data_IF_067339820393
#
_entry.id   IF_067339820393
#
_cell.length_a   1.000
_cell.length_b   1.000
_cell.length_c   1.000
_cell.angle_alpha   90.00
_cell.angle_beta   90.00
_cell.angle_gamma   90.00
#
_symmetry.space_group_name_H-M   'P 1'
#
loop_
_entity.id
_entity.type
_entity.pdbx_description
1 polymer ?
#
# COMPACT_ATOMS: atom_id res chain seq x y z
N UNK A 1 -25.79 9.95 -16.77
CA UNK A 1 -24.63 9.99 -16.22
C UNK A 1 -23.56 9.16 -16.46
N UNK A 2 -22.31 9.79 -17.03
CA UNK A 2 -21.23 8.80 -17.34
C UNK A 2 -20.52 8.48 -15.90
N UNK A 3 -20.63 7.25 -15.48
CA UNK A 3 -19.62 6.43 -14.81
C UNK A 3 -18.05 6.59 -15.27
N UNK A 4 -17.42 7.35 -15.17
CA UNK A 4 -15.88 7.55 -15.29
C UNK A 4 -15.39 6.26 -14.71
N UNK A 5 -15.61 4.95 -15.21
CA UNK A 5 -14.77 4.05 -14.13
C UNK A 5 -13.17 4.47 -14.35
N UNK A 6 -12.79 5.22 -13.08
CA UNK A 6 -11.23 5.01 -13.01
C UNK A 6 -10.94 3.92 -12.94
N UNK A 7 -9.85 3.63 -14.13
CA UNK A 7 -9.56 2.14 -14.52
C UNK A 7 -7.83 2.38 -13.32
N UNK A 8 -8.30 1.19 -12.97
CA UNK A 8 -7.07 1.03 -11.89
C UNK A 8 -5.83 0.63 -12.79
N UNK A 9 -4.61 1.19 -12.25
CA UNK A 9 -3.58 0.76 -13.16
C UNK A 9 -2.96 0.01 -12.53
N UNK A 10 -2.86 -1.46 -12.78
CA UNK A 10 -1.92 -2.60 -12.70
C UNK A 10 -0.47 -2.23 -13.51
N UNK A 11 0.56 -2.51 -12.92
CA UNK A 11 1.81 -2.15 -13.05
C UNK A 11 2.52 -3.67 -12.37
N UNK A 12 3.82 -4.50 -13.14
CA UNK A 12 4.35 -5.69 -12.37
C UNK A 12 5.37 -5.02 -12.16
N UNK A 13 5.90 -5.26 -11.02
CA UNK A 13 7.52 -4.70 -10.86
C UNK A 13 8.55 -6.04 -10.80
N UNK A 14 9.66 -5.75 -10.69
CA UNK A 14 10.51 -6.76 -10.79
C UNK A 14 11.26 -6.99 -9.31
N UNK A 15 11.25 -6.12 -8.79
CA UNK A 15 11.84 -5.98 -7.08
C UNK A 15 11.00 -5.13 -6.20
N UNK A 16 11.47 -5.08 -5.20
CA UNK A 16 11.18 -4.30 -3.80
C UNK A 16 11.26 -3.05 -3.98
N UNK A 17 12.68 -2.87 -4.21
CA UNK A 17 13.47 -1.39 -5.14
C UNK A 17 12.64 -0.57 -6.35
N UNK A 18 11.82 -1.50 -7.11
CA UNK A 18 10.85 -0.80 -8.03
C UNK A 18 9.71 -0.13 -7.33
N UNK A 19 9.32 -0.93 -6.17
CA UNK A 19 8.18 -0.68 -5.50
C UNK A 19 8.40 0.46 -4.94
N UNK A 20 9.90 0.68 -4.46
CA UNK A 20 9.91 2.02 -3.25
C UNK A 20 10.32 3.37 -4.41
N UNK A 21 10.86 2.87 -6.06
CA UNK A 21 10.87 3.84 -6.80
C UNK A 21 9.70 4.37 -7.18
N UNK A 22 8.40 3.67 -7.60
CA UNK A 22 7.11 3.82 -7.53
C UNK A 22 6.23 4.56 -6.67
N UNK A 23 6.43 4.56 -5.07
CA UNK A 23 6.26 5.04 -3.90
C UNK A 23 6.20 6.54 -4.29
N UNK A 24 7.65 6.84 -4.42
CA UNK A 24 8.58 8.12 -4.26
C UNK A 24 7.91 9.11 -5.20
N UNK A 25 7.81 8.26 -6.76
CA UNK A 25 7.09 8.85 -7.80
C UNK A 25 5.80 9.66 -7.43
N UNK A 26 5.01 8.72 -7.29
CA UNK A 26 3.63 8.64 -7.13
C UNK A 26 3.19 9.57 -5.62
N UNK A 27 3.62 9.54 -4.63
CA UNK A 27 3.86 10.21 -3.73
C UNK A 27 4.40 11.78 -3.38
N UNK A 28 5.21 11.91 -4.47
CA UNK A 28 6.55 13.32 -4.64
C UNK A 28 7.16 12.92 -3.77
N UNK A 29 7.98 12.08 -3.57
CA UNK A 29 8.55 11.62 -1.70
C UNK A 29 10.10 11.18 -2.18
N UNK A 30 11.14 11.82 -1.47
CA UNK A 30 12.33 11.27 -1.55
C UNK A 30 12.91 9.90 -1.60
N UNK A 31 13.45 9.38 -2.77
CA UNK A 31 13.51 7.85 -2.81
C UNK A 31 14.31 7.51 -1.47
N UNK A 32 13.67 6.20 -0.97
CA UNK A 32 13.82 5.74 0.28
C UNK A 32 12.98 4.11 0.19
N UNK A 33 13.94 3.19 1.53
CA UNK A 33 12.96 2.04 0.91
C UNK A 33 11.97 1.89 1.76
N UNK A 34 10.88 2.25 1.30
CA UNK A 34 9.16 2.47 1.68
C UNK A 34 8.89 0.76 1.95
N UNK A 35 8.97 0.01 1.22
CA UNK A 35 8.67 -1.31 1.08
C UNK A 35 9.38 -2.52 2.46
N UNK A 36 10.79 -1.27 3.11
CA UNK A 36 11.70 -2.91 3.74
C UNK A 36 11.91 -2.00 5.18
N UNK A 37 11.80 -0.83 4.97
CA UNK A 37 11.84 0.39 6.64
C UNK A 37 10.49 0.74 6.61
N UNK A 38 10.38 0.58 8.28
CA UNK A 38 8.56 0.87 8.49
C UNK A 38 9.13 2.67 9.10
N UNK A 39 9.89 2.63 9.36
CA UNK A 39 10.36 4.32 9.36
C UNK A 39 10.03 4.89 8.01
N UNK A 40 10.61 4.45 7.13
CA UNK A 40 10.06 5.37 5.74
C UNK A 40 9.02 5.10 5.26
N UNK A 41 8.18 3.95 5.60
CA UNK A 41 6.83 3.77 5.51
C UNK A 41 6.10 4.61 6.02
N UNK A 42 5.95 4.80 7.82
CA UNK A 42 5.34 5.91 8.38
C UNK A 42 6.11 7.07 8.26
N UNK A 43 6.65 7.46 7.28
CA UNK A 43 6.81 8.90 6.46
C UNK A 43 5.40 9.53 5.20
N UNK A 44 5.05 7.58 4.43
CA UNK A 44 4.42 7.84 3.47
C UNK A 44 2.59 8.36 4.14
N UNK A 45 2.84 7.42 5.27
CA UNK A 45 1.34 7.54 6.15
C UNK A 45 1.08 8.88 6.51
N UNK A 46 2.50 9.62 7.60
CA UNK A 46 2.45 10.75 7.91
C UNK A 46 1.96 12.13 6.78
N UNK A 47 2.71 11.84 5.87
CA UNK A 47 2.49 12.95 4.37
C UNK A 47 1.12 12.42 4.34
N UNK A 48 0.35 11.20 4.13
CA UNK A 48 -0.79 11.24 3.85
C UNK A 48 -2.01 11.59 4.61
N UNK A 49 -1.85 11.42 5.58
CA UNK A 49 -2.44 11.96 6.51
C UNK A 49 -2.74 13.40 6.78
N UNK A 50 -1.53 13.99 6.80
CA UNK A 50 -1.11 15.86 6.47
C UNK A 50 -1.68 16.54 5.42
N UNK A 51 -2.50 16.04 4.06
CA UNK A 51 -2.55 16.20 3.20
C UNK A 51 -3.94 15.54 2.56
N UNK A 52 -4.64 15.06 3.77
CA UNK A 52 -6.29 15.13 3.56
C UNK A 52 -7.05 14.83 4.10
N UNK A 53 -8.31 15.62 3.72
CA UNK A 53 -9.23 16.13 4.21
C UNK A 53 -10.14 15.12 5.26
N UNK A 54 -10.05 13.75 4.79
CA UNK A 54 -10.90 12.81 4.93
C UNK A 54 -9.56 11.33 5.62
N UNK A 55 -8.33 11.79 6.18
CA UNK A 55 -7.58 11.19 6.57
C UNK A 55 -8.28 9.96 7.78
N UNK A 56 -7.43 8.81 6.62
CA UNK A 56 -7.56 7.12 8.18
C UNK A 56 -6.17 6.66 7.51
N UNK A 57 -5.93 5.96 8.86
CA UNK A 57 -4.54 4.74 8.52
C UNK A 57 -5.21 3.90 9.83
N UNK A 58 -5.23 3.12 9.56
CA UNK A 58 -5.25 1.67 10.31
C UNK A 58 -4.16 0.62 9.98
N UNK A 59 -2.94 0.06 11.13
CA UNK A 59 -2.49 -1.21 10.80
C UNK A 59 -2.69 -2.44 12.02
N UNK A 60 -2.84 -3.45 11.54
CA UNK A 60 -2.86 -4.52 12.98
C UNK A 60 -2.44 -5.27 12.28
N UNK A 61 -1.82 -6.42 13.35
CA UNK A 61 -1.17 -7.18 13.58
C UNK A 61 -1.95 -8.33 13.82
N UNK A 62 -2.25 -9.78 12.93
CA UNK A 62 -3.15 -10.92 13.19
C UNK A 62 -2.54 -12.13 13.27
N UNK A 63 -2.21 -12.71 14.12
CA UNK A 63 -1.35 -14.44 14.13
C UNK A 63 -2.73 -15.17 13.92
N UNK A 64 -3.82 -15.13 13.57
CA UNK A 64 -4.95 -15.51 13.14
C UNK A 64 -4.41 -16.75 11.70
N UNK A 65 -4.70 -17.77 11.57
CA UNK A 65 -4.83 -18.69 10.37
C UNK A 65 -5.65 -18.11 9.08
N UNK A 66 -6.81 -17.06 9.23
CA UNK A 66 -7.17 -16.59 8.38
C UNK A 66 -6.77 -16.54 7.20
N UNK A 67 -5.36 -15.94 7.13
CA UNK A 67 -4.40 -15.44 5.82
C UNK A 67 -3.10 -15.75 6.10
N UNK A 68 -2.82 -16.96 5.58
CA UNK A 68 -1.58 -17.66 6.10
C UNK A 68 -0.50 -17.06 5.37
N UNK A 69 0.45 -16.39 6.27
CA UNK A 69 2.00 -16.07 5.35
C UNK A 69 1.79 -14.00 5.64
N UNK A 70 0.20 -14.08 6.06
CA UNK A 70 0.28 -12.06 5.96
C UNK A 70 -0.32 -11.64 7.07
N UNK A 71 0.48 -11.08 7.69
CA UNK A 71 -0.20 -11.18 9.25
C UNK A 71 -0.49 -9.86 9.30
N UNK A 72 0.27 -8.77 8.07
CA UNK A 72 -0.01 -7.63 8.59
C UNK A 72 -1.32 -6.53 7.32
N UNK A 73 -2.96 -6.24 8.64
CA UNK A 73 -3.73 -5.59 7.47
C UNK A 73 -3.51 -4.04 7.89
N UNK A 74 -3.49 -3.39 6.58
CA UNK A 74 -3.56 -2.19 6.22
C UNK A 74 -4.30 -1.42 5.67
N UNK A 75 -5.01 -0.46 6.22
CA UNK A 75 -5.96 0.16 5.37
C UNK A 75 -5.86 1.92 4.94
N UNK A 76 -5.96 2.48 4.27
CA UNK A 76 -6.11 3.65 3.91
C UNK A 76 -7.19 4.59 3.93
N UNK A 77 -8.70 3.28 3.99
CA UNK A 77 -10.16 3.55 3.40
C UNK A 77 -10.81 2.62 4.50
N UNK A 78 -11.38 3.41 5.08
CA UNK A 78 -12.13 2.04 6.39
C UNK A 78 -12.79 0.94 5.84
N UNK A 79 -13.20 0.92 4.68
CA UNK A 79 -14.06 -0.09 4.21
C UNK A 79 -13.57 -1.53 3.58
N UNK A 80 -12.03 -1.16 3.56
CA UNK A 80 -10.62 -2.13 2.53
C UNK A 80 -9.79 -2.28 3.57
N UNK A 81 -9.09 -3.30 3.31
CA UNK A 81 -8.06 -3.76 3.69
C UNK A 81 -6.55 -4.16 2.67
N UNK A 82 -5.70 -4.04 3.14
CA UNK A 82 -4.39 -4.92 2.18
C UNK A 82 -3.99 -5.84 2.73
N UNK A 83 -3.81 -6.56 3.51
CA UNK A 83 -2.86 -7.90 3.57
C UNK A 83 -1.23 -7.94 3.05
N UNK A 84 -0.47 -7.85 4.11
CA UNK A 84 0.92 -8.07 3.50
C UNK A 84 1.72 -9.04 4.68
N UNK A 85 2.82 -9.24 4.16
CA UNK A 85 4.05 -10.39 4.93
C UNK A 85 4.81 -9.49 5.84
N UNK A 86 4.86 -8.25 5.51
CA UNK A 86 5.33 -6.84 6.19
C UNK A 86 4.54 -5.78 6.01
N UNK A 87 4.90 -5.08 7.97
CA UNK A 87 4.03 -3.61 7.86
C UNK A 87 4.29 -2.77 6.79
N UNK A 88 6.03 -2.57 6.28
CA UNK A 88 5.84 -1.33 5.25
C UNK A 88 5.31 -2.11 3.82
N UNK A 89 5.67 -3.16 3.57
CA UNK A 89 5.35 -3.68 2.31
C UNK A 89 3.37 -3.40 2.42
N UNK A 90 2.65 -4.01 2.82
CA UNK A 90 1.17 -3.77 3.07
C UNK A 90 1.18 -2.63 3.10
N UNK A 91 1.28 -1.33 4.20
CA UNK A 91 1.67 0.06 3.79
C UNK A 91 1.62 0.95 2.44
N UNK A 92 2.63 0.35 1.71
CA UNK A 92 2.79 0.67 0.31
C UNK A 92 1.89 0.41 -0.99
N UNK A 93 1.66 -0.89 -0.74
CA UNK A 93 0.44 -1.54 -1.25
C UNK A 93 -0.96 -0.81 -1.27
N UNK A 94 -0.85 -0.45 0.03
CA UNK A 94 -2.26 -0.36 0.38
C UNK A 94 -2.76 1.62 0.28
N UNK A 95 -1.70 2.15 -0.04
CA UNK A 95 -1.41 3.80 -0.01
C UNK A 95 -1.80 3.74 -1.63
N UNK A 96 -0.55 3.52 -2.49
CA UNK A 96 -0.60 2.92 -3.93
C UNK A 96 -2.18 2.55 -4.71
N UNK A 97 -2.82 1.67 -3.86
CA UNK A 97 -4.09 1.24 -4.24
C UNK A 97 -5.02 2.08 -4.05
N UNK A 98 -5.23 3.17 -2.75
CA UNK A 98 -6.31 3.26 -2.37
C UNK A 98 -6.34 4.72 -2.47
N UNK A 99 -4.53 5.22 -2.44
CA UNK A 99 -4.85 7.19 -2.85
C UNK A 99 -4.29 7.52 -4.63
N UNK A 100 -4.05 6.29 -5.17
CA UNK A 100 -3.73 6.59 -6.22
C UNK A 100 -4.29 5.62 -7.50
N UNK A 101 -5.11 4.67 -6.95
CA UNK A 101 -5.35 3.83 -7.84
C UNK A 101 -4.59 2.85 -8.79
N UNK A 102 -3.24 2.43 -8.18
CA UNK A 102 -2.17 1.60 -8.56
C UNK A 102 -2.35 0.54 -8.09
N UNK A 103 -1.82 -0.51 -8.39
CA UNK A 103 -2.13 -2.02 -8.03
C UNK A 103 -0.73 -2.48 -8.67
N UNK A 104 0.08 -2.71 -7.84
CA UNK A 104 1.62 -3.46 -7.90
C UNK A 104 1.83 -4.54 -7.81
N UNK A 105 2.26 -5.95 -9.08
CA UNK A 105 2.58 -6.92 -8.53
C UNK A 105 3.76 -7.37 -8.51
N UNK A 106 4.13 -8.04 -7.42
CA UNK A 106 5.99 -8.33 -7.05
C UNK A 106 5.86 -9.44 -7.30
N UNK A 107 6.06 -10.37 -8.19
CA UNK A 107 6.44 -11.82 -8.10
C UNK A 107 7.32 -12.71 -6.57
N UNK A 108 6.56 -13.40 -6.22
CA UNK A 108 6.76 -14.10 -4.80
C UNK A 108 6.63 -13.22 -3.46
N UNK A 109 5.91 -12.07 -3.68
CA UNK A 109 5.66 -11.35 -3.35
C UNK A 109 4.02 -11.50 -2.44
N UNK A 110 2.88 -11.85 -1.92
CA UNK A 110 2.07 -12.43 -2.04
C UNK A 110 1.64 -10.95 -1.01
N UNK A 111 0.39 -10.53 -1.70
CA UNK A 111 -0.20 -9.55 -0.97
C UNK A 111 -1.62 -9.70 -1.89
N UNK A 112 -2.84 -10.19 -0.64
CA UNK A 112 -4.49 -9.89 -1.11
C UNK A 112 -5.07 -9.00 -1.04
N UNK A 113 -5.32 -8.56 -2.55
CA UNK A 113 -6.45 -7.73 -2.84
C UNK A 113 -7.69 -8.58 -2.83
N UNK A 114 -8.55 -8.03 -1.51
CA UNK A 114 -10.31 -8.14 -1.73
C UNK A 114 -10.89 -6.94 -2.33
N UNK A 115 -10.86 -6.82 -3.75
CA UNK A 115 -11.34 -5.69 -4.52
C UNK A 115 -13.10 -5.83 -3.81
#
# INVERSE_FOLDING_TARGET
>A
METTQYRTATVQLNSLADLDQVVSQQFNLPLRPYSTDMRAALELVVQTLENSESAYFEISRFESNAFPGLPFAVSFDKEKKTYGKTAPLAICHDALHRLKNVVVTIPGSYYWNLD
#
